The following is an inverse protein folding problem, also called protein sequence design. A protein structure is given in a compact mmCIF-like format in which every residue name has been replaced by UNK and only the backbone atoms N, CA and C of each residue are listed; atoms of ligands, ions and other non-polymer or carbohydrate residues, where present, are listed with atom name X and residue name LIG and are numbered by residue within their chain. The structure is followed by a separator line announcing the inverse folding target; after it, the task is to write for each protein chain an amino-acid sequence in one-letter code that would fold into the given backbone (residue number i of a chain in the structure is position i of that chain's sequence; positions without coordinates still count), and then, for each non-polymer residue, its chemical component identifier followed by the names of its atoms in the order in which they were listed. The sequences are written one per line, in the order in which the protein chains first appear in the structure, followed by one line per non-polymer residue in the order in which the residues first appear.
data_IF_627222561001
#
_entry.id   IF_627222561001
#
_cell.length_a   1.000
_cell.length_b   1.000
_cell.length_c   1.000
_cell.angle_alpha   90.00
_cell.angle_beta   90.00
_cell.angle_gamma   90.00
#
_symmetry.space_group_name_H-M   'P 1'
#
loop_
_entity.id
_entity.type
_entity.pdbx_description
1 polymer ?
#
# COMPACT_ATOMS: atom_id res chain seq x y z
N UNK A 1 -34.15 6.93 -6.72
CA UNK A 1 -34.83 6.08 -5.83
C UNK A 1 -34.19 6.25 -4.40
N UNK A 2 -35.30 6.59 -3.29
CA UNK A 2 -34.95 6.35 -2.13
C UNK A 2 -34.11 4.80 -1.51
N UNK A 3 -32.93 4.37 -1.65
CA UNK A 3 -32.52 3.44 -0.43
C UNK A 3 -33.22 3.44 0.58
N UNK A 4 -34.07 2.48 0.72
CA UNK A 4 -34.45 2.34 2.36
C UNK A 4 -33.61 2.27 3.16
N UNK A 5 -33.83 2.86 4.27
CA UNK A 5 -32.95 2.54 5.72
C UNK A 5 -33.04 1.10 5.97
N UNK A 6 -31.97 0.61 5.89
CA UNK A 6 -31.03 -0.51 6.29
C UNK A 6 -30.08 0.21 7.36
N UNK A 7 -30.65 -0.91 8.47
CA UNK A 7 -30.04 -0.14 10.02
C UNK A 7 -28.67 -0.90 9.66
N UNK A 8 -27.86 0.30 9.61
CA UNK A 8 -26.56 0.03 8.79
C UNK A 8 -25.67 0.17 10.40
N UNK A 9 -24.83 -0.62 10.58
CA UNK A 9 -24.28 -0.54 11.91
C UNK A 9 -23.32 0.38 12.35
N UNK A 10 -24.03 0.83 13.78
CA UNK A 10 -23.33 2.07 14.51
C UNK A 10 -21.85 2.12 14.03
N UNK A 11 -21.46 3.39 13.72
CA UNK A 11 -19.70 4.07 13.50
C UNK A 11 -19.30 3.73 15.19
N UNK A 12 -17.99 2.89 15.14
CA UNK A 12 -17.08 2.88 16.06
C UNK A 12 -17.20 3.85 17.24
N UNK A 13 -17.63 3.89 18.57
CA UNK A 13 -17.22 5.14 19.58
C UNK A 13 -15.61 5.65 19.18
N UNK A 14 -16.18 6.65 19.77
CA UNK A 14 -14.80 7.93 19.93
C UNK A 14 -13.45 7.02 21.21
N UNK A 15 -13.99 6.67 21.71
CA UNK A 15 -12.79 5.65 23.05
C UNK A 15 -12.37 4.44 22.27
N UNK A 16 -13.16 3.68 21.45
CA UNK A 16 -12.52 2.53 20.82
C UNK A 16 -11.15 2.36 19.87
N UNK A 17 -10.94 1.00 20.66
CA UNK A 17 -9.19 1.48 19.96
C UNK A 17 -8.82 1.28 18.27
N UNK A 18 -7.64 1.49 17.66
CA UNK A 18 -7.16 1.35 16.67
C UNK A 18 -7.56 0.17 16.27
N UNK A 19 -7.93 -1.22 16.63
CA UNK A 19 -7.73 -2.35 16.59
C UNK A 19 -9.17 -2.34 16.06
N UNK A 20 -10.11 -2.19 16.64
CA UNK A 20 -11.64 -2.29 16.55
C UNK A 20 -12.24 -1.44 15.43
N UNK A 21 -11.42 -0.04 15.35
CA UNK A 21 -11.94 0.56 14.31
C UNK A 21 -11.15 0.50 12.86
N UNK A 22 -10.34 -0.58 12.79
CA UNK A 22 -9.71 -1.70 11.87
C UNK A 22 -10.59 -2.43 11.41
N UNK A 23 -11.00 -3.37 12.12
CA UNK A 23 -11.81 -4.67 12.09
C UNK A 23 -13.39 -4.22 11.44
N UNK A 24 -13.75 -2.72 12.37
CA UNK A 24 -14.94 -2.34 11.50
C UNK A 24 -15.09 -1.95 10.06
N UNK A 25 -13.66 -1.33 9.75
CA UNK A 25 -13.74 -1.03 8.47
C UNK A 25 -13.31 -2.19 7.45
N UNK A 26 -12.47 -3.18 7.99
CA UNK A 26 -12.40 -4.58 7.21
C UNK A 26 -13.62 -5.38 6.28
N UNK A 27 -14.32 -4.79 7.32
CA UNK A 27 -16.15 -5.31 6.55
C UNK A 27 -17.09 -4.46 5.74
N UNK A 28 -16.69 -3.32 6.52
CA UNK A 28 -17.64 -2.24 6.11
C UNK A 28 -17.42 -1.11 4.54
N UNK A 29 -17.99 -0.46 4.20
CA UNK A 29 -17.67 0.30 2.97
C UNK A 29 -17.83 1.68 3.51
N UNK A 30 -16.74 2.09 2.96
CA UNK A 30 -17.29 3.84 4.04
C UNK A 30 -18.24 5.17 2.96
N UNK A 31 -18.67 4.19 1.50
CA UNK A 31 -19.57 4.75 1.06
C UNK A 31 -21.05 5.07 1.96
N UNK A 32 -21.28 3.79 2.25
CA UNK A 32 -22.80 3.71 3.34
C UNK A 32 -22.62 4.34 4.39
N UNK A 33 -21.69 5.28 5.21
CA UNK A 33 -21.30 6.15 6.09
C UNK A 33 -20.90 7.51 5.73
N UNK A 34 -20.93 8.08 4.02
CA UNK A 34 -20.62 9.32 3.42
C UNK A 34 -21.24 10.59 4.07
N UNK A 35 -22.42 10.33 4.84
CA UNK A 35 -23.16 11.85 5.99
C UNK A 35 -22.67 11.28 7.29
N UNK A 36 -21.48 10.78 7.67
CA UNK A 36 -20.79 10.78 9.02
C UNK A 36 -19.79 11.34 8.93
N UNK A 37 -18.96 11.50 7.13
CA UNK A 37 -17.67 12.01 7.01
C UNK A 37 -17.49 13.80 6.81
N UNK A 38 -16.51 14.40 7.07
CA UNK A 38 -16.19 15.27 7.04
C UNK A 38 -15.26 15.83 5.95
N UNK A 39 -14.97 16.46 5.25
CA UNK A 39 -14.35 17.05 4.24
C UNK A 39 -13.27 17.50 4.87
N UNK A 40 -11.61 16.65 4.63
CA UNK A 40 -10.74 17.66 5.31
C UNK A 40 -9.51 17.86 3.88
N UNK A 41 -8.90 18.74 3.92
CA UNK A 41 -8.06 18.99 3.15
C UNK A 41 -6.87 18.32 3.13
N UNK A 42 -6.74 17.67 2.42
CA UNK A 42 -5.34 16.28 2.62
C UNK A 42 -4.40 16.63 1.73
N UNK A 43 -2.93 17.10 1.34
CA UNK A 43 -2.10 17.11 0.23
C UNK A 43 -1.45 16.01 0.67
N UNK A 44 -1.18 15.46 -0.81
CA UNK A 44 -0.31 13.50 -0.48
C UNK A 44 0.60 14.39 -1.90
N UNK A 45 2.09 14.30 -1.28
CA UNK A 45 3.29 14.38 -2.31
C UNK A 45 3.63 13.36 -2.26
N UNK A 46 3.31 12.55 -3.37
CA UNK A 46 3.84 11.60 -4.16
C UNK A 46 4.76 11.85 -5.02
N UNK A 47 6.17 11.83 -4.17
CA UNK A 47 7.21 11.96 -4.83
C UNK A 47 8.21 11.54 -5.70
N UNK A 48 7.72 10.06 -5.52
CA UNK A 48 8.60 9.00 -6.09
C UNK A 48 7.53 7.65 -6.69
N UNK A 49 8.02 7.82 -8.56
CA UNK A 49 7.41 6.69 -9.10
C UNK A 49 7.69 5.48 -8.83
N UNK A 50 7.35 4.56 -8.40
CA UNK A 50 7.52 2.83 -7.73
C UNK A 50 7.09 2.47 -9.16
N UNK A 51 8.06 1.64 -10.02
CA UNK A 51 7.72 0.83 -11.00
C UNK A 51 7.98 -0.36 -10.61
N UNK A 52 7.18 -1.07 -11.23
CA UNK A 52 6.99 -3.15 -10.94
C UNK A 52 7.63 -3.91 -12.01
N UNK A 53 7.88 -4.58 -11.50
CA UNK A 53 8.61 -5.53 -12.56
C UNK A 53 8.21 -6.82 -12.09
N UNK A 54 7.71 -7.96 -13.33
CA UNK A 54 7.51 -9.37 -12.93
C UNK A 54 9.21 -9.69 -12.80
N UNK A 55 9.74 -10.74 -12.12
CA UNK A 55 10.98 -11.89 -12.27
C UNK A 55 10.61 -13.02 -12.14
N UNK A 56 11.93 -13.74 -12.41
CA UNK A 56 11.85 -15.34 -12.23
C UNK A 56 11.82 -15.11 -10.78
N UNK A 57 11.17 -16.21 -9.94
CA UNK A 57 11.47 -16.89 -8.48
C UNK A 57 12.62 -16.61 -8.25
N UNK A 58 13.46 -17.39 -8.85
CA UNK A 58 14.85 -18.21 -8.70
C UNK A 58 15.91 -16.90 -8.35
N UNK A 59 15.30 -15.64 -9.55
CA UNK A 59 16.24 -14.53 -10.06
C UNK A 59 15.74 -13.67 -8.98
N UNK A 60 15.11 -13.71 -8.18
CA UNK A 60 14.22 -12.74 -6.97
C UNK A 60 15.30 -13.64 -5.85
N UNK A 61 15.48 -14.81 -5.72
CA UNK A 61 15.70 -15.41 -4.34
C UNK A 61 17.17 -15.09 -4.53
N UNK A 62 18.10 -15.51 -5.43
CA UNK A 62 19.77 -14.77 -5.66
C UNK A 62 19.97 -13.36 -5.11
N UNK A 63 18.84 -12.66 -5.46
CA UNK A 63 18.44 -11.31 -5.43
C UNK A 63 18.90 -11.10 -3.69
N UNK A 64 17.39 -11.42 -3.21
CA UNK A 64 17.49 -11.60 -1.79
C UNK A 64 18.51 -11.58 -0.82
N UNK A 65 19.15 -13.13 -1.49
CA UNK A 65 20.53 -13.47 -0.59
C UNK A 65 21.66 -12.26 -0.81
N UNK A 66 21.37 -11.92 -1.79
CA UNK A 66 22.63 -10.47 -2.04
C UNK A 66 22.10 -9.76 -1.68
N UNK A 67 21.24 -9.32 -1.13
CA UNK A 67 20.41 -8.22 -0.60
C UNK A 67 21.02 -8.18 0.97
N UNK A 68 19.67 -9.30 1.54
CA UNK A 68 20.86 -9.55 2.94
C UNK A 68 22.00 -9.81 3.29
N UNK A 69 23.11 -10.36 2.08
CA UNK A 69 24.50 -10.14 2.74
C UNK A 69 25.29 -8.39 2.47
N UNK A 70 24.65 -7.99 1.84
CA UNK A 70 25.27 -6.27 1.84
C UNK A 70 24.46 -5.43 2.93
N UNK A 71 23.55 -6.18 3.23
CA UNK A 71 22.26 -5.48 4.23
C UNK A 71 21.92 -4.16 3.77
N UNK A 72 21.46 -4.62 2.30
CA UNK A 72 20.97 -3.57 1.56
C UNK A 72 19.10 -3.83 1.14
N UNK A 73 18.54 -3.13 0.58
CA UNK A 73 16.84 -3.56 0.21
C UNK A 73 17.46 -3.95 -1.14
N UNK A 74 16.31 -5.05 -1.41
CA UNK A 74 16.22 -5.30 -3.12
C UNK A 74 16.60 -4.75 -4.05
N UNK A 75 15.58 -3.45 -3.66
CA UNK A 75 14.96 -2.21 -4.86
C UNK A 75 16.87 -1.97 -4.93
N UNK A 76 17.39 -2.02 -4.04
CA UNK A 76 18.76 -0.93 -4.23
C UNK A 76 19.49 -1.97 -4.89
N UNK A 77 19.63 -3.16 -4.79
CA UNK A 77 20.48 -3.97 -5.22
C UNK A 77 20.37 -4.56 -7.11
N UNK A 78 19.18 -4.48 -7.44
CA UNK A 78 17.79 -4.52 -8.36
C UNK A 78 18.72 -3.31 -9.61
N UNK A 79 18.60 -2.05 -8.86
CA UNK A 79 18.48 -0.93 -9.82
C UNK A 79 20.32 -0.52 -9.92
N UNK A 80 20.98 -1.10 -9.23
CA UNK A 80 22.77 -0.75 -9.08
C UNK A 80 22.80 -1.88 -10.61
N UNK A 81 21.93 -2.99 -10.11
CA UNK A 81 22.78 -4.10 -11.41
C UNK A 81 22.44 -3.71 -12.63
N UNK A 82 20.73 -3.50 -12.70
CA UNK A 82 19.82 -2.71 -14.32
C UNK A 82 21.13 -1.57 -14.48
N UNK A 83 21.38 -0.45 -13.84
CA UNK A 83 21.98 0.14 -14.46
C UNK A 83 23.29 0.22 -14.79
N UNK A 84 23.96 -0.62 -14.46
CA UNK A 84 25.52 -1.07 -14.61
C UNK A 84 25.30 -2.19 -16.15
N UNK A 85 24.29 -2.70 -16.49
CA UNK A 85 24.06 -3.34 -17.49
C UNK A 85 23.75 -2.43 -18.68
N UNK A 86 22.57 -1.45 -18.75
CA UNK A 86 21.81 -0.81 -19.05
C UNK A 86 23.12 0.96 -19.60
N UNK A 87 23.94 1.31 -18.93
CA UNK A 87 24.92 2.12 -19.11
C UNK A 87 26.21 1.39 -19.64
N UNK A 88 25.97 0.22 -19.48
CA UNK A 88 27.30 -0.60 -20.35
C UNK A 88 26.78 -0.86 -21.93
N UNK A 89 25.67 -1.24 -21.91
CA UNK A 89 24.72 -1.59 -23.10
C UNK A 89 24.75 -0.55 -24.29
N UNK A 90 25.61 -1.31 -25.70
CA UNK A 90 25.79 0.03 -26.70
C UNK A 90 24.54 0.22 -27.32
#
# INVERSE_FOLDING_TARGET
MRHSDKERDPLPDESASLEEVADFWATHDTTEYADAFVDVDATFDIRERHYQVEVQKDTFELLAKRAASLNMPVQKIIDEALRKELISAP
#
